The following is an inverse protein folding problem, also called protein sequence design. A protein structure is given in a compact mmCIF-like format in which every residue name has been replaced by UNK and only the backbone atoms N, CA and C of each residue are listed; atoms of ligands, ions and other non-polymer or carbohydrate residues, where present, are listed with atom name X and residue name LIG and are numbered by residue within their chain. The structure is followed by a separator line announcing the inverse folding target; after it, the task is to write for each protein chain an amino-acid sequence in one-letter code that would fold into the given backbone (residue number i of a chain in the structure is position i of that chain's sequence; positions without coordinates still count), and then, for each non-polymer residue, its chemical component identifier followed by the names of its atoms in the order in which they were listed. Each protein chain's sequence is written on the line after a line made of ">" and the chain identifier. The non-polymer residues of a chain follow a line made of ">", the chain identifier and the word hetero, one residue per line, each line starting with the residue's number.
data_IF_351036487962
#
_entry.id   IF_351036487962
#
_cell.length_a   1.000
_cell.length_b   1.000
_cell.length_c   1.000
_cell.angle_alpha   90.00
_cell.angle_beta   90.00
_cell.angle_gamma   90.00
#
_symmetry.space_group_name_H-M   'P 1'
#
loop_
_entity.id
_entity.type
_entity.pdbx_description
1 polymer ?
#
# COMPACT_ATOMS: atom_id res chain seq x y z
N UNK A 1 -27.89 -18.94 28.55
CA UNK A 1 -26.62 -19.20 27.97
C UNK A 1 -26.31 -19.38 26.84
N UNK A 2 -27.41 -19.68 25.68
CA UNK A 2 -27.08 -20.01 24.16
C UNK A 2 -27.19 -18.71 23.65
N UNK A 3 -28.16 -17.28 23.80
CA UNK A 3 -27.94 -16.29 23.58
C UNK A 3 -26.06 -15.22 23.62
N UNK A 4 -25.75 -15.59 24.67
CA UNK A 4 -24.48 -14.71 25.04
C UNK A 4 -23.47 -15.15 24.37
N UNK A 5 -23.53 -16.58 23.97
CA UNK A 5 -22.61 -17.05 23.40
C UNK A 5 -22.31 -16.84 22.05
N UNK A 6 -23.37 -16.51 21.59
CA UNK A 6 -23.35 -15.86 19.80
C UNK A 6 -23.09 -14.92 19.94
N UNK A 7 -23.34 -13.39 20.62
CA UNK A 7 -22.80 -12.05 20.99
C UNK A 7 -21.55 -11.89 21.37
N UNK A 8 -20.60 -12.69 21.89
CA UNK A 8 -19.38 -12.76 21.95
C UNK A 8 -18.71 -13.04 20.79
N UNK A 9 -19.29 -14.62 20.00
CA UNK A 9 -18.78 -14.67 18.69
C UNK A 9 -18.41 -13.99 17.89
N UNK A 10 -19.94 -12.88 17.57
CA UNK A 10 -20.19 -11.63 17.08
C UNK A 10 -19.05 -10.53 16.76
N UNK A 11 -19.50 -10.18 18.30
CA UNK A 11 -17.73 -9.41 18.70
C UNK A 11 -16.64 -9.61 18.00
N UNK A 12 -16.31 -10.84 18.49
CA UNK A 12 -15.07 -11.04 18.23
C UNK A 12 -14.71 -11.68 16.92
N UNK A 13 -15.57 -11.64 15.75
CA UNK A 13 -15.29 -11.72 14.12
C UNK A 13 -15.61 -10.11 14.14
N UNK A 14 -16.22 -9.19 14.60
CA UNK A 14 -15.97 -8.35 14.74
C UNK A 14 -14.70 -7.31 14.51
N UNK A 15 -14.07 -7.97 15.43
CA UNK A 15 -12.96 -6.92 15.67
C UNK A 15 -11.93 -7.59 15.09
N UNK A 16 -11.75 -8.94 14.80
CA UNK A 16 -10.90 -9.47 14.04
C UNK A 16 -10.51 -8.99 12.49
N UNK A 17 -12.36 -8.96 11.97
CA UNK A 17 -11.98 -8.51 10.73
C UNK A 17 -11.64 -7.22 10.86
N UNK A 18 -11.87 -6.12 11.75
CA UNK A 18 -11.71 -4.80 11.80
C UNK A 18 -10.10 -4.57 11.87
N UNK A 19 -9.56 -5.32 12.55
CA UNK A 19 -7.96 -5.71 12.84
C UNK A 19 -7.82 -6.16 11.09
N UNK A 20 -8.19 -6.82 10.60
CA UNK A 20 -7.36 -7.49 9.31
C UNK A 20 -7.83 -5.86 8.32
N UNK A 21 -9.01 -5.67 8.26
CA UNK A 21 -9.49 -4.67 7.16
C UNK A 21 -8.26 -3.17 7.54
N UNK A 22 -8.24 -3.32 8.85
CA UNK A 22 -7.34 -1.76 9.26
C UNK A 22 -5.51 -2.18 9.09
N UNK A 23 -5.05 -3.20 9.16
CA UNK A 23 -3.88 -3.24 8.56
C UNK A 23 -3.86 -3.56 7.14
N UNK A 24 -4.50 -4.28 6.42
CA UNK A 24 -4.53 -4.15 5.19
C UNK A 24 -4.35 -3.03 4.38
N UNK A 25 -5.52 -2.15 4.61
CA UNK A 25 -5.52 -0.79 4.36
C UNK A 25 -4.22 0.25 4.83
N UNK A 26 -3.70 0.03 5.93
CA UNK A 26 -2.40 0.93 6.51
C UNK A 26 -1.29 0.77 5.35
N UNK A 27 -0.94 -1.19 5.65
CA UNK A 27 0.18 -1.22 4.53
C UNK A 27 0.01 -0.84 3.25
N UNK A 28 -1.04 -0.71 2.66
CA UNK A 28 -1.62 -0.23 1.37
C UNK A 28 -1.11 0.95 1.01
N UNK A 29 -1.43 1.84 1.89
CA UNK A 29 -1.41 3.58 1.66
C UNK A 29 -0.32 4.15 2.15
N UNK A 30 0.66 3.49 3.11
CA UNK A 30 2.27 3.26 3.37
C UNK A 30 2.97 3.00 2.29
N UNK A 31 2.55 1.81 1.33
CA UNK A 31 3.19 1.13 0.53
C UNK A 31 2.77 2.66 -1.26
N UNK A 32 1.96 2.74 -1.06
CA UNK A 32 1.35 4.17 -2.03
C UNK A 32 2.25 5.29 -1.44
N UNK A 33 2.02 6.16 -0.26
CA UNK A 33 2.48 6.82 0.61
C UNK A 33 3.97 7.29 -0.39
N UNK A 34 4.72 5.99 0.20
CA UNK A 34 6.27 5.88 0.52
C UNK A 34 6.92 5.46 -1.31
N UNK A 35 5.99 5.07 -2.41
CA UNK A 35 6.44 5.48 -3.87
C UNK A 35 6.52 6.56 -4.55
N UNK A 36 5.00 7.43 -4.00
CA UNK A 36 4.96 8.95 -4.19
C UNK A 36 6.31 9.32 -4.24
N UNK A 37 6.71 9.44 -2.46
CA UNK A 37 7.80 10.20 -1.79
C UNK A 37 9.25 9.57 -2.88
N UNK A 38 9.42 8.59 -3.08
CA UNK A 38 10.66 8.33 -3.97
C UNK A 38 10.51 8.55 -5.28
N UNK A 39 8.90 8.81 -5.94
CA UNK A 39 9.45 9.17 -7.58
C UNK A 39 9.46 11.30 -6.94
N UNK A 40 9.22 11.85 -6.38
CA UNK A 40 9.32 13.25 -6.18
C UNK A 40 10.59 13.44 -5.99
N UNK A 41 11.55 12.62 -4.49
CA UNK A 41 13.12 12.61 -4.59
C UNK A 41 13.25 12.53 -6.04
N UNK A 42 13.38 11.48 -6.82
CA UNK A 42 13.70 11.10 -7.76
C UNK A 42 14.11 11.93 -8.65
N UNK A 43 12.66 12.72 -9.02
CA UNK A 43 12.69 14.09 -9.40
C UNK A 43 13.19 15.13 -9.38
N UNK A 44 13.82 15.20 -7.91
CA UNK A 44 13.99 16.20 -7.00
C UNK A 44 15.39 16.45 -7.50
N UNK A 45 16.16 15.22 -7.68
CA UNK A 45 17.43 14.88 -8.14
C UNK A 45 18.09 14.44 -9.54
N UNK A 46 16.75 14.82 -10.32
CA UNK A 46 17.02 14.86 -12.00
C UNK A 46 17.52 13.76 -12.40
N UNK A 47 16.81 12.34 -11.75
CA UNK A 47 16.77 11.19 -12.55
C UNK A 47 15.31 10.83 -13.77
N UNK A 48 15.87 9.90 -14.52
CA UNK A 48 15.32 10.06 -15.72
C UNK A 48 13.78 8.79 -15.20
N UNK A 49 12.77 9.23 -15.94
CA UNK A 49 11.18 8.50 -15.63
C UNK A 49 11.75 6.79 -16.04
N UNK A 50 12.92 6.56 -16.43
CA UNK A 50 13.04 4.84 -16.36
C UNK A 50 14.11 4.51 -15.21
N UNK A 51 14.72 4.98 -14.80
CA UNK A 51 15.67 4.92 -13.90
C UNK A 51 14.85 4.65 -12.37
N UNK A 52 13.75 5.82 -12.26
CA UNK A 52 12.82 5.98 -11.00
C UNK A 52 11.65 4.88 -11.58
N UNK A 53 11.51 4.37 -12.45
CA UNK A 53 10.21 3.00 -12.58
C UNK A 53 11.25 2.24 -12.15
N UNK A 54 12.38 1.91 -12.44
CA UNK A 54 13.68 0.56 -12.19
C UNK A 54 13.82 0.57 -10.85
N UNK A 55 13.98 1.87 -10.18
CA UNK A 55 13.74 1.73 -8.60
C UNK A 55 12.90 1.14 -7.66
N UNK A 56 11.22 1.71 -8.18
CA UNK A 56 10.22 1.14 -7.89
C UNK A 56 10.02 -0.23 -8.02
N UNK A 57 10.46 -0.79 -9.36
CA UNK A 57 10.51 -2.15 -9.45
C UNK A 57 10.99 -2.83 -8.17
N UNK A 58 12.98 -2.53 -8.29
CA UNK A 58 13.45 -3.18 -7.10
C UNK A 58 13.36 -2.30 -6.07
N UNK A 59 12.77 -1.92 -4.98
CA UNK A 59 12.75 -1.61 -3.94
C UNK A 59 11.47 -2.31 -3.79
N UNK A 60 10.06 -1.68 -4.22
CA UNK A 60 8.92 -2.57 -3.67
C UNK A 60 8.25 -3.80 -4.37
N UNK A 61 9.52 -4.51 -5.13
CA UNK A 61 9.28 -5.98 -5.10
C UNK A 61 7.78 -5.98 -6.26
N UNK A 62 7.33 -4.22 -6.98
CA UNK A 62 6.50 -4.84 -7.72
C UNK A 62 6.31 -4.97 -9.02
N UNK A 63 5.07 -5.62 -10.03
CA UNK A 63 5.64 -5.64 -11.61
C UNK A 63 5.65 -4.63 -12.17
N UNK A 64 6.56 -4.50 -12.89
CA UNK A 64 6.71 -3.60 -14.05
C UNK A 64 5.41 -2.79 -14.67
N UNK A 65 4.21 -3.30 -14.61
CA UNK A 65 3.04 -3.13 -14.89
C UNK A 65 2.10 -2.09 -13.64
N UNK A 66 2.54 -2.05 -12.17
CA UNK A 66 2.10 -1.78 -11.07
C UNK A 66 3.21 -0.59 -11.06
N UNK A 67 4.16 -0.61 -11.34
CA UNK A 67 5.64 0.26 -11.10
C UNK A 67 5.30 1.45 -12.71
N UNK A 68 4.72 1.02 -13.43
CA UNK A 68 4.12 1.58 -14.74
C UNK A 68 3.06 2.71 -14.24
N UNK A 69 1.58 1.72 -13.13
CA UNK A 69 0.58 3.23 -12.94
C UNK A 69 1.03 3.75 -11.94
N UNK A 70 2.10 3.53 -10.91
CA UNK A 70 2.62 4.50 -10.03
C UNK A 70 3.41 5.66 -10.81
N UNK A 71 3.89 5.33 -11.89
CA UNK A 71 4.72 6.38 -12.70
C UNK A 71 3.51 7.28 -13.37
N UNK A 72 2.62 6.60 -13.87
CA UNK A 72 1.62 7.58 -14.46
C UNK A 72 1.05 8.18 -13.70
N UNK A 73 0.56 8.37 -12.18
CA UNK A 73 -0.16 8.68 -11.25
C UNK A 73 0.02 9.62 -10.61
N UNK A 74 2.30 10.02 -10.40
CA UNK A 74 2.76 10.54 -9.71
C UNK A 74 4.24 11.16 -10.06
N UNK A 75 4.39 10.81 -11.39
CA UNK A 75 5.65 11.56 -11.80
C UNK A 75 4.90 12.84 -12.98
N UNK A 76 5.23 14.61 -12.51
CA UNK A 76 5.02 15.43 -12.89
C UNK A 76 5.86 15.36 -14.03
#
# INVERSE_FOLDING_TARGET
>A
ECETIREQDGYQKGLSEGIDKGIKQGIEQGIEQGIAALIELCQDMELSRAETKARIVRKFSLSEEKAESYMQQYWK
#
